data_IF_860807473516
#
_entry.id   IF_860807473516
#
_cell.length_a   1.000
_cell.length_b   1.000
_cell.length_c   1.000
_cell.angle_alpha   90.00
_cell.angle_beta   90.00
_cell.angle_gamma   90.00
#
_symmetry.space_group_name_H-M   'P 1'
#
loop_
_entity.id
_entity.type
_entity.pdbx_description
1 polymer ?
#
# COMPACT_ATOMS: atom_id res chain seq x y z
N UNK A 1 -54.34 -68.26 7.71
CA UNK A 1 -55.38 -67.21 8.68
C UNK A 1 -54.70 -65.67 8.06
N UNK A 2 -55.11 -65.21 7.52
CA UNK A 2 -54.44 -63.89 6.39
C UNK A 2 -55.29 -63.00 7.49
N UNK A 3 -54.51 -62.30 8.12
CA UNK A 3 -54.61 -61.02 8.67
C UNK A 3 -53.38 -59.92 7.88
N UNK A 4 -54.69 -59.12 6.80
CA UNK A 4 -54.36 -57.73 6.46
C UNK A 4 -53.85 -56.45 7.34
N UNK A 5 -52.80 -56.10 6.77
CA UNK A 5 -52.24 -54.94 7.24
C UNK A 5 -52.92 -53.82 6.44
N UNK A 6 -53.61 -53.03 7.45
CA UNK A 6 -53.69 -51.29 6.30
C UNK A 6 -52.51 -50.68 6.81
N UNK A 7 -52.40 -49.92 5.90
CA UNK A 7 -51.66 -49.27 5.82
C UNK A 7 -52.47 -47.14 5.82
N UNK A 8 -52.28 -46.90 6.77
CA UNK A 8 -52.14 -45.38 6.90
C UNK A 8 -51.56 -45.04 6.99
N UNK A 9 -51.76 -43.36 5.56
CA UNK A 9 -50.99 -42.40 5.30
C UNK A 9 -51.48 -41.45 6.00
N UNK A 10 -50.14 -40.64 6.82
CA UNK A 10 -50.29 -39.93 7.27
C UNK A 10 -49.95 -38.41 6.53
N UNK A 11 -50.99 -37.70 5.91
CA UNK A 11 -49.76 -36.32 5.24
C UNK A 11 -48.86 -35.48 6.30
N UNK A 12 -47.36 -35.34 5.70
CA UNK A 12 -46.89 -34.72 6.06
C UNK A 12 -47.10 -33.37 6.03
N UNK A 13 -47.62 -32.26 6.40
CA UNK A 13 -47.57 -30.98 6.09
C UNK A 13 -46.13 -29.98 6.11
N UNK A 14 -45.57 -29.72 5.02
CA UNK A 14 -43.98 -29.14 5.40
C UNK A 14 -44.49 -27.89 4.89
N UNK A 15 -44.62 -26.91 6.25
CA UNK A 15 -44.79 -25.65 6.42
C UNK A 15 -43.15 -25.24 5.84
N UNK A 16 -43.41 -24.51 4.70
CA UNK A 16 -42.21 -23.30 4.34
C UNK A 16 -42.65 -21.95 5.21
N UNK A 17 -42.09 -21.66 6.05
CA UNK A 17 -42.09 -20.21 6.65
C UNK A 17 -40.79 -19.68 6.02
N UNK A 18 -41.11 -19.00 4.85
CA UNK A 18 -40.28 -17.62 4.03
C UNK A 18 -39.99 -16.98 5.30
N UNK A 19 -38.80 -16.31 5.53
CA UNK A 19 -37.94 -15.27 6.77
C UNK A 19 -38.18 -14.30 5.36
N UNK A 20 -39.07 -13.11 5.12
CA UNK A 20 -38.69 -12.21 4.21
C UNK A 20 -38.18 -11.16 5.68
N UNK A 21 -36.54 -11.09 5.46
CA UNK A 21 -35.88 -10.06 5.54
C UNK A 21 -36.53 -9.06 5.40
N UNK A 22 -37.27 -8.21 5.70
CA UNK A 22 -37.57 -6.46 5.76
C UNK A 22 -35.80 -5.80 6.05
N UNK A 23 -34.92 -5.63 4.97
CA UNK A 23 -34.05 -4.56 5.12
C UNK A 23 -34.26 -3.48 5.36
N UNK A 24 -34.47 -2.82 6.39
CA UNK A 24 -34.56 -1.21 6.91
C UNK A 24 -33.30 -1.05 6.33
N UNK A 25 -33.19 -0.12 5.30
CA UNK A 25 -32.19 0.75 5.00
C UNK A 25 -32.40 1.90 6.37
N UNK A 26 -31.37 2.21 7.26
CA UNK A 26 -31.09 3.08 7.17
C UNK A 26 -30.08 4.06 6.51
N UNK A 27 -30.94 4.88 5.53
CA UNK A 27 -30.67 6.21 5.00
C UNK A 27 -29.67 6.88 6.38
N UNK A 28 -28.47 6.58 5.99
CA UNK A 28 -27.33 7.50 6.76
C UNK A 28 -27.21 8.68 5.68
N UNK A 29 -27.58 10.09 5.79
CA UNK A 29 -27.44 11.03 5.19
C UNK A 29 -26.26 11.83 5.69
N UNK A 30 -24.79 11.29 5.75
CA UNK A 30 -24.04 11.72 5.37
C UNK A 30 -23.52 12.29 4.00
N UNK A 31 -23.43 13.53 3.71
CA UNK A 31 -22.71 14.20 2.66
C UNK A 31 -21.57 13.82 1.88
N UNK A 32 -22.11 12.49 1.21
CA UNK A 32 -20.78 11.73 0.82
C UNK A 32 -19.91 11.83 0.09
N UNK A 33 -18.94 12.72 0.37
CA UNK A 33 -17.58 12.84 -0.09
C UNK A 33 -17.27 12.09 -1.22
N UNK A 34 -16.99 12.27 -2.32
CA UNK A 34 -16.77 11.63 -3.47
C UNK A 34 -15.30 11.00 -3.13
N UNK A 35 -15.72 9.66 -3.44
CA UNK A 35 -14.60 8.71 -3.29
C UNK A 35 -13.93 8.33 -4.39
N UNK A 36 -12.39 8.50 -3.87
CA UNK A 36 -11.56 8.16 -5.43
C UNK A 36 -10.46 7.19 -4.30
N UNK A 37 -9.98 6.63 -5.64
CA UNK A 37 -8.79 5.51 -5.09
C UNK A 37 -7.41 6.22 -6.02
N UNK A 38 -7.70 6.65 -7.12
CA UNK A 38 -6.89 6.82 -8.46
C UNK A 38 -7.09 8.26 -8.70
N UNK A 39 -6.05 9.10 -9.35
CA UNK A 39 -6.13 9.97 -10.16
C UNK A 39 -4.66 10.14 -11.39
N UNK A 40 -5.06 11.07 -12.23
CA UNK A 40 -4.35 10.71 -13.40
C UNK A 40 -3.08 11.32 -13.46
N UNK A 41 -2.11 10.49 -12.74
CA UNK A 41 -0.46 11.10 -13.02
C UNK A 41 -0.40 12.17 -14.17
N UNK A 42 -0.90 12.40 -14.99
CA UNK A 42 -0.37 13.09 -16.60
C UNK A 42 0.92 12.63 -16.85
N UNK A 43 1.49 13.16 -17.29
CA UNK A 43 3.09 12.61 -18.05
C UNK A 43 3.97 11.79 -16.99
N UNK A 44 3.70 10.83 -16.64
CA UNK A 44 4.48 9.93 -16.06
C UNK A 44 6.36 9.98 -16.62
N UNK A 45 6.44 9.74 -17.65
CA UNK A 45 8.03 9.90 -17.92
C UNK A 45 8.95 11.52 -17.50
N UNK A 46 7.71 12.40 -17.12
CA UNK A 46 8.37 13.82 -16.67
C UNK A 46 8.34 13.89 -14.80
N UNK A 47 7.79 12.91 -14.32
CA UNK A 47 7.51 12.87 -12.66
C UNK A 47 9.00 13.04 -12.67
N UNK A 48 9.02 13.91 -11.37
CA UNK A 48 10.64 13.68 -10.51
C UNK A 48 10.84 12.65 -9.23
N UNK A 49 11.78 11.33 -9.60
CA UNK A 49 11.75 10.54 -8.39
C UNK A 49 12.18 10.31 -7.64
N UNK A 50 13.26 11.58 -7.68
CA UNK A 50 14.15 12.09 -6.67
C UNK A 50 13.54 12.68 -5.16
N UNK A 51 12.28 12.75 -4.91
CA UNK A 51 11.49 13.33 -3.99
C UNK A 51 9.86 12.81 -3.97
N UNK A 52 9.60 11.91 -3.27
CA UNK A 52 8.51 10.97 -3.78
C UNK A 52 6.79 12.05 -3.49
N UNK A 53 6.80 13.50 -2.87
CA UNK A 53 6.01 14.05 -3.03
C UNK A 53 6.44 15.60 -3.52
N UNK A 54 8.03 15.76 -4.22
CA UNK A 54 8.30 16.91 -5.16
C UNK A 54 9.26 17.09 -3.60
N UNK A 55 10.63 17.78 -4.73
CA UNK A 55 12.02 18.04 -3.53
C UNK A 55 11.83 18.92 -2.74
N UNK A 56 10.75 20.03 -3.41
CA UNK A 56 10.47 21.30 -2.34
C UNK A 56 9.89 20.83 -1.22
N UNK A 57 9.54 19.76 -0.47
CA UNK A 57 8.55 19.37 0.14
C UNK A 57 9.26 18.54 1.00
N UNK A 58 10.28 17.93 1.14
CA UNK A 58 11.57 17.38 1.21
C UNK A 58 11.76 18.10 3.27
N UNK A 59 12.25 17.45 3.82
CA UNK A 59 11.82 17.86 5.23
C UNK A 59 12.81 18.68 5.25
N UNK A 60 12.66 19.64 6.31
CA UNK A 60 14.00 20.77 6.72
C UNK A 60 14.53 21.38 7.75
N UNK A 61 15.65 21.05 7.94
CA UNK A 61 16.33 21.12 9.44
C UNK A 61 16.37 22.99 10.18
N UNK A 62 16.20 22.84 10.94
CA UNK A 62 16.71 21.86 12.20
C UNK A 62 15.02 21.21 12.43
N UNK A 63 15.71 20.09 13.16
CA UNK A 63 13.95 18.67 13.32
C UNK A 63 14.43 19.27 15.16
N UNK A 64 12.79 19.33 15.34
CA UNK A 64 12.98 19.68 16.64
C UNK A 64 11.95 18.13 17.50
N UNK A 65 12.15 17.49 18.60
CA UNK A 65 11.52 16.67 19.09
C UNK A 65 10.30 17.02 19.40
N UNK A 66 9.03 16.31 19.18
CA UNK A 66 7.94 16.15 19.62
C UNK A 66 7.48 15.41 20.52
N UNK A 67 7.82 13.72 20.27
CA UNK A 67 7.64 12.71 21.29
C UNK A 67 8.22 11.12 20.68
N UNK A 68 8.30 9.79 21.29
CA UNK A 68 8.72 9.05 20.95
C UNK A 68 7.45 8.21 20.54
N UNK A 69 7.22 7.96 19.56
CA UNK A 69 5.68 6.95 19.58
C UNK A 69 5.90 5.68 19.72
N UNK A 70 5.62 4.97 20.79
CA UNK A 70 5.63 3.55 20.91
C UNK A 70 4.64 2.47 20.29
N UNK A 71 3.04 2.99 19.21
CA UNK A 71 2.81 2.33 18.46
C UNK A 71 3.52 1.22 17.89
N UNK A 72 3.06 -0.06 17.23
CA UNK A 72 3.99 -0.45 16.22
C UNK A 72 5.06 -1.35 16.32
N UNK A 73 5.51 -1.57 15.46
CA UNK A 73 6.91 -2.64 15.51
C UNK A 73 8.17 -2.10 15.40
N UNK A 74 8.59 -1.09 14.67
CA UNK A 74 9.43 -0.13 14.31
C UNK A 74 10.00 1.08 15.19
N UNK A 75 11.03 1.45 15.86
CA UNK A 75 10.95 2.32 16.45
C UNK A 75 10.60 3.29 15.66
N UNK A 76 10.21 4.68 16.21
CA UNK A 76 9.69 6.05 15.40
C UNK A 76 9.68 6.94 16.42
N UNK A 77 9.95 8.05 15.97
CA UNK A 77 9.68 9.46 17.04
C UNK A 77 8.60 10.37 16.16
N UNK A 78 8.26 11.50 16.46
CA UNK A 78 7.65 12.28 15.94
C UNK A 78 8.46 13.57 15.99
N UNK A 79 8.45 14.64 14.76
CA UNK A 79 8.84 15.91 15.01
C UNK A 79 8.66 16.52 14.30
N UNK A 80 8.97 18.08 14.74
CA UNK A 80 8.31 19.20 13.85
C UNK A 80 10.05 19.75 12.72
N UNK A 81 9.76 20.39 11.94
CA UNK A 81 10.98 20.67 10.43
C UNK A 81 10.92 22.20 11.07
N UNK A 82 11.58 22.93 10.14
CA UNK A 82 12.06 24.25 10.68
C UNK A 82 10.59 25.42 10.11
N UNK A 83 10.19 24.51 9.13
CA UNK A 83 8.87 25.35 8.34
C UNK A 83 7.80 24.80 8.87
N UNK A 84 7.72 24.14 10.08
CA UNK A 84 6.19 23.80 10.78
C UNK A 84 5.58 22.42 10.82
N UNK A 85 6.33 21.92 9.95
CA UNK A 85 5.70 20.34 8.95
C UNK A 85 6.17 19.34 9.83
N UNK A 86 4.97 18.53 10.27
CA UNK A 86 4.97 17.45 11.69
C UNK A 86 5.62 16.41 10.31
N UNK A 87 6.69 15.10 10.78
CA UNK A 87 6.91 14.28 10.42
C UNK A 87 7.12 12.82 11.31
N UNK A 88 6.65 11.63 11.17
CA UNK A 88 6.82 10.30 11.54
C UNK A 88 8.20 10.26 10.85
N UNK A 89 9.09 9.82 11.97
CA UNK A 89 10.60 9.47 11.77
C UNK A 89 10.79 8.03 11.95
N UNK A 90 10.58 6.99 11.22
CA UNK A 90 11.20 5.60 11.61
C UNK A 90 12.85 5.40 11.06
N UNK A 91 13.33 4.31 11.62
CA UNK A 91 14.12 4.13 11.79
C UNK A 91 14.67 2.20 11.20
N UNK A 92 15.39 1.87 10.69
CA UNK A 92 15.79 0.19 10.92
C UNK A 92 15.34 0.11 9.20
N UNK A 93 15.30 -1.29 9.24
CA UNK A 93 15.56 -2.06 7.67
C UNK A 93 14.15 -1.77 6.99
N UNK A 94 12.94 -0.95 7.11
CA UNK A 94 12.14 -0.95 6.84
C UNK A 94 12.07 0.75 5.65
N UNK A 95 12.82 1.38 6.13
CA UNK A 95 13.50 2.81 5.57
C UNK A 95 13.47 2.79 4.13
N UNK A 96 14.27 1.84 3.13
CA UNK A 96 14.81 2.02 1.88
C UNK A 96 13.09 1.77 1.37
N UNK A 97 12.54 0.64 1.46
CA UNK A 97 11.56 -0.25 0.84
C UNK A 97 10.17 0.80 0.72
N UNK A 98 9.41 1.30 1.84
CA UNK A 98 8.72 2.22 2.47
C UNK A 98 8.45 3.49 0.89
N UNK A 99 10.06 4.25 1.38
CA UNK A 99 10.00 5.34 0.09
C UNK A 99 10.39 4.87 -1.20
N UNK A 100 10.66 3.90 -1.77
CA UNK A 100 10.91 3.81 -2.81
C UNK A 100 9.69 2.90 -3.44
N UNK A 101 9.10 1.56 -2.49
CA UNK A 101 7.68 1.25 -3.12
C UNK A 101 6.29 2.32 -3.26
N UNK A 102 6.06 3.46 -2.18
CA UNK A 102 5.15 4.21 -2.05
C UNK A 102 5.39 4.80 -3.30
N UNK A 103 6.16 5.32 -3.86
CA UNK A 103 6.44 6.03 -4.70
C UNK A 103 6.15 5.74 -6.38
N UNK A 104 6.38 4.11 -6.29
CA UNK A 104 5.71 3.44 -7.51
C UNK A 104 4.78 3.68 -7.85
N UNK A 105 3.99 3.29 -6.58
CA UNK A 105 1.92 3.76 -6.63
C UNK A 105 1.96 5.12 -6.70
N UNK A 106 2.88 6.33 -5.96
CA UNK A 106 2.48 7.67 -6.80
C UNK A 106 2.28 8.19 -8.16
N UNK A 107 3.60 7.63 -8.56
CA UNK A 107 3.84 7.43 -9.92
C UNK A 107 2.90 7.01 -11.00
N UNK A 108 1.87 5.88 -10.48
CA UNK A 108 0.93 5.80 -11.25
C UNK A 108 -0.81 5.83 -10.87
N UNK A 109 -0.44 7.31 -10.17
CA UNK A 109 -1.42 7.92 -10.00
C UNK A 109 -2.42 7.35 -8.86
N UNK A 110 -1.80 6.53 -8.01
CA UNK A 110 -2.72 6.26 -6.43
C UNK A 110 -1.90 7.59 -4.87
N UNK A 111 -2.82 7.41 -4.30
CA UNK A 111 -2.70 8.51 -3.30
C UNK A 111 -2.10 7.74 -1.87
N UNK A 112 -0.69 8.30 -1.33
CA UNK A 112 0.53 7.52 -1.03
C UNK A 112 0.55 8.77 0.26
N UNK A 113 0.87 8.65 1.72
CA UNK A 113 1.42 9.48 2.56
C UNK A 113 3.05 9.93 2.12
N UNK A 114 3.64 11.13 1.46
CA UNK A 114 4.76 11.08 0.98
C UNK A 114 5.70 10.70 2.08
N UNK A 115 6.81 10.26 1.73
CA UNK A 115 8.20 9.77 2.72
C UNK A 115 9.53 10.40 1.77
N UNK A 116 10.21 10.21 3.02
CA UNK A 116 11.52 10.67 2.15
C UNK A 116 12.60 9.79 2.76
N UNK A 117 13.82 9.55 2.38
CA UNK A 117 14.42 9.16 3.01
C UNK A 117 15.54 9.81 3.53
N UNK A 118 16.46 10.03 4.36
CA UNK A 118 17.45 10.92 5.14
C UNK A 118 18.84 10.05 5.31
N UNK A 119 19.84 10.35 5.34
CA UNK A 119 21.09 9.32 4.89
C UNK A 119 21.22 9.72 6.32
N UNK A 120 21.38 11.04 7.10
CA UNK A 120 21.60 11.41 8.50
C UNK A 120 21.50 12.71 8.66
N UNK A 121 20.98 12.58 9.71
CA UNK A 121 20.57 14.15 10.68
C UNK A 121 20.92 14.38 12.29
N UNK A 122 20.51 15.38 12.40
CA UNK A 122 20.19 15.68 13.91
C UNK A 122 18.81 15.75 14.22
N UNK A 123 18.57 15.82 15.73
CA UNK A 123 17.15 15.97 16.11
C UNK A 123 17.69 16.83 17.27
N UNK A 124 17.10 18.24 17.41
CA UNK A 124 17.33 18.72 18.80
C UNK A 124 15.81 18.60 19.90
N UNK A 125 16.62 18.73 21.19
CA UNK A 125 15.52 19.01 22.41
C UNK A 125 15.21 17.52 22.51
N UNK A 126 16.08 16.39 22.20
CA UNK A 126 15.69 14.73 22.65
C UNK A 126 15.32 15.14 23.97
N UNK A 127 13.81 14.40 23.88
CA UNK A 127 13.40 13.50 25.41
C UNK A 127 14.21 12.19 25.59
N UNK A 128 13.26 11.70 26.54
CA UNK A 128 13.80 10.61 27.09
C UNK A 128 13.40 9.38 26.18
N UNK A 129 14.13 8.74 25.47
CA UNK A 129 13.92 8.00 23.75
C UNK A 129 14.26 6.53 25.01
N UNK A 130 13.45 5.65 24.55
CA UNK A 130 12.77 4.03 24.61
C UNK A 130 13.88 2.95 23.67
N UNK A 131 13.19 2.75 23.02
CA UNK A 131 13.31 1.82 21.78
C UNK A 131 14.09 2.95 20.78
N UNK A 132 13.81 3.93 20.33
CA UNK A 132 14.43 4.78 19.47
C UNK A 132 15.97 5.36 19.79
N UNK A 133 16.29 5.04 20.90
CA UNK A 133 17.77 5.25 21.57
C UNK A 133 18.73 4.63 20.81
N UNK A 134 18.52 3.18 20.24
CA UNK A 134 19.41 2.52 19.74
C UNK A 134 19.70 3.36 18.17
N UNK A 135 19.13 3.81 17.55
CA UNK A 135 18.66 4.89 16.31
C UNK A 135 19.52 6.27 16.39
N UNK A 136 19.09 7.21 17.28
CA UNK A 136 19.04 8.22 17.68
C UNK A 136 20.30 7.81 19.29
N UNK A 137 21.66 8.79 18.60
CA UNK A 137 22.23 9.37 19.50
C UNK A 137 22.10 10.09 21.12
N UNK A 138 22.24 10.19 22.05
CA UNK A 138 22.54 11.25 22.87
C UNK A 138 22.48 12.90 22.78
N UNK A 139 23.19 13.23 21.55
CA UNK A 139 23.63 14.52 21.05
C UNK A 139 22.59 14.66 19.86
N UNK A 140 21.33 13.63 19.68
CA UNK A 140 20.56 14.10 18.18
C UNK A 140 20.71 13.31 17.35
N UNK A 141 21.95 13.12 16.79
CA UNK A 141 22.75 12.19 15.82
C UNK A 141 21.97 11.01 15.26
N UNK A 142 21.48 10.92 14.29
CA UNK A 142 20.56 9.90 13.59
C UNK A 142 21.55 9.58 11.96
N UNK A 143 20.96 7.91 11.77
CA UNK A 143 21.35 7.50 10.22
C UNK A 143 20.38 7.00 9.62
N UNK A 144 19.97 7.02 8.67
CA UNK A 144 18.90 6.43 7.62
C UNK A 144 17.69 6.12 8.32
N UNK A 145 17.36 7.36 7.56
CA UNK A 145 15.97 7.34 8.77
C UNK A 145 14.99 8.02 7.58
N UNK A 146 13.74 6.78 7.57
CA UNK A 146 12.39 7.48 6.63
C UNK A 146 11.55 8.63 7.46
N UNK A 147 11.26 9.36 7.07
CA UNK A 147 10.35 10.99 6.97
C UNK A 147 9.33 10.67 6.53
N UNK A 148 8.00 10.86 7.19
CA UNK A 148 6.94 10.59 6.44
C UNK A 148 5.98 11.74 6.81
N UNK A 149 5.54 12.58 5.74
CA UNK A 149 4.71 13.48 5.82
C UNK A 149 3.50 13.22 6.97
N UNK A 150 3.30 14.16 8.12
CA UNK A 150 2.07 14.14 8.74
C UNK A 150 1.36 14.56 8.03
N UNK A 151 -0.36 14.28 8.14
CA UNK A 151 -1.10 15.06 7.36
C UNK A 151 -1.41 16.69 7.19
N UNK A 152 -1.46 17.08 6.19
CA UNK A 152 -1.94 18.43 6.47
C UNK A 152 -2.80 19.33 7.49
N UNK A 153 -2.76 20.72 7.72
CA UNK A 153 -3.95 21.04 8.47
C UNK A 153 -5.27 21.24 7.75
N UNK A 154 -6.32 20.53 8.69
CA UNK A 154 -7.55 20.60 7.79
C UNK A 154 -8.10 19.38 6.88
N UNK A 155 -6.83 18.18 6.76
CA UNK A 155 -7.23 17.08 6.29
C UNK A 155 -7.61 15.93 7.37
N UNK A 156 -8.43 15.55 7.77
CA UNK A 156 -9.19 14.54 8.30
C UNK A 156 -8.40 13.11 7.69
N UNK A 157 -7.95 12.21 8.66
CA UNK A 157 -7.77 11.03 8.73
C UNK A 157 -8.52 9.93 9.13
N UNK A 158 -9.32 9.30 8.44
CA UNK A 158 -9.88 7.92 9.11
C UNK A 158 -8.95 6.67 8.79
N UNK A 159 -8.21 6.23 9.95
CA UNK A 159 -7.34 5.47 10.49
C UNK A 159 -8.35 4.56 11.35
N UNK A 160 -7.65 2.84 11.07
CA UNK A 160 -8.05 1.66 11.85
C UNK A 160 -9.59 1.63 11.53
N UNK A 161 -10.61 1.58 12.78
CA UNK A 161 -12.06 0.71 12.84
C UNK A 161 -12.39 2.03 11.55
N UNK A 162 -11.91 2.89 11.41
CA UNK A 162 -12.44 4.07 10.86
C UNK A 162 -11.90 4.01 8.97
N UNK A 163 -11.18 2.73 8.79
CA UNK A 163 -10.27 2.83 7.60
C UNK A 163 -10.85 2.13 6.27
N UNK A 164 -10.70 1.52 5.24
CA UNK A 164 -10.87 0.89 4.32
C UNK A 164 -10.74 -0.49 4.14
N UNK A 165 -11.33 -1.56 3.47
CA UNK A 165 -10.87 -2.97 3.41
C UNK A 165 -10.69 -3.18 1.88
N UNK A 166 -9.84 -4.06 1.12
CA UNK A 166 -9.17 -4.17 -0.39
C UNK A 166 -10.41 -5.32 -0.81
N UNK A 167 -11.62 -5.41 0.28
CA UNK A 167 -12.57 -6.61 -0.28
C UNK A 167 -13.90 -5.98 -0.50
N UNK A 168 -13.92 -4.79 0.68
CA UNK A 168 -15.11 -4.08 0.78
C UNK A 168 -15.38 -2.53 0.64
N UNK A 169 -15.04 -2.18 -0.75
CA UNK A 169 -14.74 -0.91 -0.77
C UNK A 169 -15.60 -0.21 -2.27
N UNK A 170 -15.90 1.01 -1.97
CA UNK A 170 -16.74 1.28 -3.20
C UNK A 170 -16.06 1.22 -4.95
N UNK A 171 -14.86 0.70 -4.86
CA UNK A 171 -14.30 0.97 -6.06
C UNK A 171 -13.97 -1.22 -6.66
N UNK A 172 -14.46 -1.73 -5.93
CA UNK A 172 -14.57 -3.47 -6.18
C UNK A 172 -15.25 -3.54 -7.54
N UNK A 173 -14.23 -3.79 -9.01
CA UNK A 173 -14.44 -4.51 -9.90
C UNK A 173 -13.84 -3.35 -10.65
N UNK A 174 -13.40 -2.38 -10.33
CA UNK A 174 -12.58 -1.21 -11.12
C UNK A 174 -11.29 -1.64 -11.16
N UNK A 175 -11.00 -0.83 -12.61
CA UNK A 175 -9.31 -1.28 -13.23
C UNK A 175 -8.60 -0.28 -12.49
N UNK A 176 -8.75 0.71 -12.01
CA UNK A 176 -8.32 1.27 -10.78
C UNK A 176 -8.46 0.71 -9.19
N UNK A 177 -9.18 -0.65 -9.03
CA UNK A 177 -8.73 -1.06 -7.93
C UNK A 177 -7.79 -2.48 -8.03
N UNK A 178 -7.56 -2.98 -9.19
CA UNK A 178 -7.38 -3.78 -9.65
C UNK A 178 -5.71 -3.11 -10.32
N UNK A 179 -5.22 -2.05 -10.75
CA UNK A 179 -4.52 -1.31 -11.00
C UNK A 179 -3.06 -1.31 -9.36
N UNK A 180 -3.97 -0.92 -8.39
CA UNK A 180 -3.53 -0.79 -7.04
C UNK A 180 -2.99 -2.09 -6.69
N UNK A 181 -3.71 -3.54 -6.93
CA UNK A 181 -3.62 -4.47 -6.34
C UNK A 181 -2.00 -5.18 -7.11
N UNK A 182 -2.10 -4.66 -8.36
CA UNK A 182 -1.25 -5.03 -9.31
C UNK A 182 -0.01 -4.66 -8.65
N UNK A 183 0.15 -2.97 -8.77
CA UNK A 183 1.40 -2.48 -7.77
C UNK A 183 2.31 -2.84 -6.72
N UNK A 184 1.04 -3.52 -5.93
CA UNK A 184 0.95 -3.98 -4.55
C UNK A 184 2.33 -5.15 -4.82
N UNK A 185 1.60 -5.77 -5.31
CA UNK A 185 2.76 -7.68 -6.07
C UNK A 185 3.51 -7.17 -6.74
N UNK A 186 3.45 -5.84 -7.66
CA UNK A 186 4.62 -5.71 -8.22
C UNK A 186 6.48 -5.60 -7.26
N UNK A 187 6.07 -4.74 -6.26
CA UNK A 187 6.92 -3.97 -5.05
C UNK A 187 7.11 -5.30 -4.38
N UNK A 188 6.10 -6.67 -4.18
CA UNK A 188 6.63 -8.16 -3.36
C UNK A 188 5.97 -7.10 -2.16
N UNK A 189 5.16 -6.61 -2.07
CA UNK A 189 4.56 -6.06 -0.29
C UNK A 189 3.79 -7.02 -0.11
N UNK A 190 4.20 -8.03 0.91
CA UNK A 190 3.61 -8.79 1.25
C UNK A 190 2.97 -8.67 2.56
N UNK A 191 2.50 -7.61 3.49
CA UNK A 191 1.82 -7.12 4.41
C UNK A 191 1.02 -5.58 4.09
N UNK A 192 -0.20 -6.64 3.78
CA UNK A 192 -1.24 -5.70 2.67
C UNK A 192 -2.63 -6.00 3.92
N UNK A 193 -2.18 -5.42 5.23
CA UNK A 193 -3.37 -5.15 5.96
C UNK A 193 -4.02 -4.37 5.48
N UNK A 194 -5.47 -4.25 6.10
CA UNK A 194 -6.69 -3.57 6.04
C UNK A 194 -7.67 -3.44 7.09
N UNK A 195 -8.65 -2.87 7.04
CA UNK A 195 -9.56 -3.13 7.78
C UNK A 195 -9.84 -3.93 8.57
N UNK A 196 -9.79 -5.42 8.05
CA UNK A 196 -10.35 -6.12 8.40
C UNK A 196 -8.90 -6.88 9.42
N UNK A 197 -7.70 -6.30 9.62
CA UNK A 197 -6.38 -6.39 10.53
C UNK A 197 -6.10 -4.93 11.92
N UNK A 198 -7.23 -4.55 11.93
CA UNK A 198 -7.36 -3.78 12.67
C UNK A 198 -6.20 -3.77 14.46
N UNK A 199 -6.68 -4.93 14.76
CA UNK A 199 -5.77 -5.18 16.05
C UNK A 199 -4.30 -5.26 15.48
N UNK A 200 -3.63 -5.62 14.80
CA UNK A 200 -2.15 -6.05 14.09
C UNK A 200 -1.70 -4.31 13.34
N UNK A 201 -2.39 -3.47 13.30
CA UNK A 201 -2.62 -2.23 12.55
C UNK A 201 -2.81 -2.43 11.23
N UNK A 202 -3.73 -1.34 9.91
CA UNK A 202 -3.82 -1.42 8.57
C UNK A 202 -3.22 -0.83 8.43
N UNK A 203 -3.03 -0.76 7.00
CA UNK A 203 -1.95 -0.84 5.76
C UNK A 203 -3.02 0.50 4.78
N UNK A 204 -3.59 0.70 5.15
CA UNK A 204 -4.85 1.74 4.36
C UNK A 204 -5.63 2.74 5.44
N UNK A 205 -5.96 4.10 4.73
CA UNK A 205 -6.40 4.68 5.56
C UNK A 205 -7.75 5.83 4.39
N UNK A 206 -8.27 6.54 4.84
CA UNK A 206 -9.20 7.43 4.01
C UNK A 206 -8.56 9.32 4.43
N UNK A 207 -8.24 9.88 3.64
CA UNK A 207 -8.09 11.29 3.47
C UNK A 207 -9.32 11.77 3.53
N UNK A 208 -9.98 12.98 4.13
CA UNK A 208 -11.08 13.62 4.30
C UNK A 208 -10.81 15.16 3.72
N UNK A 209 -10.76 15.07 2.03
CA UNK A 209 -9.87 16.65 1.98
C UNK A 209 -11.17 17.61 1.72
N UNK A 210 -11.18 19.10 1.81
CA UNK A 210 -12.47 20.05 1.63
C UNK A 210 -12.02 20.37 0.19
N UNK A 211 -13.49 20.02 -0.63
CA UNK A 211 -13.48 20.63 -2.15
C UNK A 211 -14.31 21.51 -1.78
N UNK A 212 -14.89 21.86 -3.70
CA UNK A 212 -15.29 23.23 -3.57
C UNK A 212 -17.31 22.89 -3.43
N UNK A 213 -17.31 21.08 -3.15
CA UNK A 213 -18.99 21.12 -3.20
C UNK A 213 -18.73 19.99 -2.42
N UNK A 214 -17.85 19.75 -1.27
CA UNK A 214 -18.09 19.19 0.37
C UNK A 214 -16.82 18.59 0.45
N UNK A 215 -16.77 17.36 0.77
CA UNK A 215 -15.36 17.00 0.67
C UNK A 215 -15.21 15.74 -0.48
N UNK A 216 -13.75 15.38 -0.58
CA UNK A 216 -13.11 14.24 -1.32
C UNK A 216 -12.73 13.27 -0.13
N UNK A 217 -13.17 12.24 -0.67
CA UNK A 217 -12.50 11.29 0.05
C UNK A 217 -11.35 10.24 -0.83
N UNK A 218 -10.29 10.43 -0.10
CA UNK A 218 -9.01 9.64 -1.00
C UNK A 218 -8.85 8.42 -0.23
N UNK A 219 -8.60 7.22 -1.07
CA UNK A 219 -8.13 6.07 -0.28
C UNK A 219 -6.59 5.80 -0.77
N UNK A 220 -6.43 5.91 0.59
CA UNK A 220 -4.57 6.10 0.31
C UNK A 220 -3.81 4.71 1.03
N UNK A 221 -3.05 3.93 0.73
CA UNK A 221 -2.14 3.02 0.99
C UNK A 221 -0.88 3.40 1.90
N UNK A 222 -0.70 3.01 3.04
CA UNK A 222 0.32 3.18 3.72
C UNK A 222 1.65 2.26 4.54
N UNK A 223 2.73 2.67 4.73
CA UNK A 223 3.28 1.32 5.65
C UNK A 223 3.67 0.01 4.67
N UNK A 224 4.21 0.84 3.40
CA UNK A 224 5.10 -0.07 2.33
C UNK A 224 6.17 -0.69 2.81
N UNK A 225 6.85 -0.95 3.90
CA UNK A 225 7.73 -1.38 4.57
C UNK A 225 8.15 -3.17 4.54
N UNK A 226 7.34 -3.28 4.59
CA UNK A 226 7.00 -5.29 4.21
C UNK A 226 7.02 -5.60 2.78
N UNK A 227 7.93 -4.62 2.06
CA UNK A 227 8.19 -4.70 0.38
C UNK A 227 9.53 -5.00 0.13
N UNK A 228 9.57 -4.83 -1.37
CA UNK A 228 11.13 -4.98 -2.11
C UNK A 228 11.73 -6.06 -1.82
N UNK A 229 11.49 -7.36 -1.51
CA UNK A 229 12.08 -8.55 -1.29
C UNK A 229 11.57 -9.98 -1.49
N UNK A 230 11.71 -10.84 -0.96
CA UNK A 230 11.17 -12.22 -1.34
C UNK A 230 9.48 -12.07 -0.69
N UNK A 231 8.49 -11.98 -1.52
CA UNK A 231 7.24 -12.53 -0.86
C UNK A 231 7.13 -14.29 -0.69
N UNK A 232 5.83 -14.70 -0.37
CA UNK A 232 6.00 -15.77 0.71
C UNK A 232 4.69 -15.97 1.56
N UNK A 233 4.64 -17.01 1.96
CA UNK A 233 4.56 -17.28 3.09
C UNK A 233 5.29 -16.74 4.59
N UNK A 234 4.77 -16.67 6.04
CA UNK A 234 5.51 -15.66 6.93
C UNK A 234 6.84 -16.31 6.99
N UNK A 235 7.48 -17.17 7.02
CA UNK A 235 8.78 -17.69 6.93
C UNK A 235 9.56 -17.56 6.10
N UNK A 236 9.08 -17.09 4.95
CA UNK A 236 10.42 -16.87 3.37
C UNK A 236 10.09 -15.10 3.46
N UNK A 237 9.20 -14.23 3.62
CA UNK A 237 9.00 -12.97 3.60
C UNK A 237 10.65 -12.39 3.49
N UNK A 238 11.09 -11.35 2.56
CA UNK A 238 12.12 -10.57 2.97
C UNK A 238 12.06 -9.15 2.59
N UNK A 239 12.51 -7.76 3.07
CA UNK A 239 12.40 -6.60 2.94
C UNK A 239 13.23 -5.85 2.55
N UNK A 240 13.68 -5.04 1.64
CA UNK A 240 14.69 -4.53 0.55
C UNK A 240 15.41 -5.51 0.18
N UNK A 241 15.30 -7.05 -0.01
CA UNK A 241 16.56 -7.61 -0.49
C UNK A 241 16.30 -7.92 -1.91
N UNK A 242 16.96 -7.21 -2.93
CA UNK A 242 16.79 -7.23 -4.30
C UNK A 242 17.29 -8.50 -4.77
N UNK A 243 18.04 -9.81 -4.02
CA UNK A 243 18.62 -10.79 -4.60
C UNK A 243 17.66 -11.53 -4.59
N UNK A 244 16.75 -11.82 -3.63
CA UNK A 244 15.57 -13.13 -3.17
C UNK A 244 14.18 -11.91 -4.46
N UNK A 245 14.40 -10.63 -4.38
CA UNK A 245 13.38 -10.07 -5.11
C UNK A 245 13.74 -10.48 -6.56
N UNK A 246 14.94 -10.09 -7.61
CA UNK A 246 15.53 -10.47 -8.64
C UNK A 246 15.19 -12.53 -9.09
N UNK A 247 15.22 -13.11 -7.39
CA UNK A 247 15.21 -14.51 -8.06
C UNK A 247 13.85 -14.98 -8.33
N UNK A 248 12.69 -14.57 -7.51
CA UNK A 248 11.56 -14.57 -7.54
C UNK A 248 10.76 -13.85 -8.84
N UNK A 249 11.78 -12.90 -9.79
CA UNK A 249 11.11 -12.67 -10.93
C UNK A 249 10.45 -13.03 -12.31
N UNK A 250 11.26 -14.34 -12.54
CA UNK A 250 10.57 -15.41 -13.41
C UNK A 250 9.72 -15.37 -13.14
N UNK A 251 9.08 -15.93 -12.11
CA UNK A 251 7.90 -16.12 -11.64
C UNK A 251 6.82 -15.37 -11.60
N UNK A 252 6.78 -13.85 -11.79
CA UNK A 252 6.09 -13.28 -10.81
C UNK A 252 4.18 -12.92 -12.06
N UNK A 253 4.37 -13.32 -13.32
CA UNK A 253 3.43 -13.89 -14.16
C UNK A 253 3.87 -15.13 -14.61
N UNK A 254 3.00 -15.80 -14.12
CA UNK A 254 2.85 -16.98 -14.71
C UNK A 254 1.90 -17.73 -15.79
N UNK A 255 1.12 -17.10 -16.64
CA UNK A 255 0.84 -16.39 -17.92
C UNK A 255 -0.83 -15.63 -17.62
N UNK A 256 -1.20 -16.37 -18.52
CA UNK A 256 -2.92 -16.45 -19.10
C UNK A 256 -3.80 -17.57 -18.71
N UNK A 257 -4.73 -17.16 -18.21
CA UNK A 257 -5.99 -18.27 -18.25
C UNK A 257 -7.53 -17.53 -18.47
N UNK A 258 -8.07 -17.98 -19.53
CA UNK A 258 -8.93 -16.92 -20.34
C UNK A 258 -8.41 -15.99 -20.19
N UNK A 259 -9.75 -14.54 -19.85
CA UNK A 259 -9.50 -13.15 -20.02
C UNK A 259 -8.40 -12.70 -18.91
N UNK A 260 -7.82 -13.66 -18.00
CA UNK A 260 -7.86 -13.22 -15.95
C UNK A 260 -5.57 -13.16 -16.27
N UNK A 261 -5.35 -13.05 -15.71
CA UNK A 261 -3.75 -12.96 -15.73
C UNK A 261 -3.72 -14.21 -14.21
N UNK A 262 -2.52 -14.91 -14.57
CA UNK A 262 -2.29 -15.80 -13.47
C UNK A 262 -0.94 -15.73 -12.69
N UNK A 263 -0.42 -15.11 -11.30
CA UNK A 263 0.11 -14.23 -10.80
C UNK A 263 1.27 -15.55 -9.93
N UNK A 264 2.18 -15.17 -10.01
CA UNK A 264 3.12 -16.29 -8.80
C UNK A 264 3.25 -15.66 -7.42
N UNK A 265 3.06 -14.33 -7.28
CA UNK A 265 2.79 -13.59 -5.88
C UNK A 265 2.28 -14.10 -4.87
N UNK A 266 2.99 -14.34 -3.75
CA UNK A 266 2.19 -14.92 -2.06
C UNK A 266 2.45 -13.46 -1.24
N UNK A 267 1.02 -13.13 -0.17
CA UNK A 267 1.60 -12.66 0.43
C UNK A 267 0.22 -12.74 1.51
N UNK A 268 0.49 -11.98 2.37
CA UNK A 268 -0.79 -12.00 3.68
C UNK A 268 -2.14 -11.92 2.72
N UNK A 269 -3.21 -12.47 2.76
CA UNK A 269 -4.80 -11.82 2.01
C UNK A 269 -4.67 -12.28 0.41
N UNK A 270 -3.54 -13.20 -0.09
CA UNK A 270 -2.78 -13.67 -1.70
C UNK A 270 -3.98 -13.73 -2.56
N UNK A 271 -4.96 -14.49 -2.36
CA UNK A 271 -6.22 -14.58 -3.43
C UNK A 271 -6.84 -13.45 -3.64
N UNK A 272 -7.13 -12.56 -2.64
CA UNK A 272 -7.46 -10.72 -2.57
C UNK A 272 -6.82 -10.10 -3.77
N UNK A 273 -5.95 -10.47 -4.15
CA UNK A 273 -4.99 -10.14 -4.99
C UNK A 273 -4.71 -10.29 -6.04
N UNK A 274 -4.18 -11.76 -6.45
CA UNK A 274 -3.70 -12.52 -7.14
C UNK A 274 -4.65 -13.13 -8.08
N UNK A 275 -6.50 -12.66 -7.89
CA UNK A 275 -7.43 -13.92 -8.58
C UNK A 275 -8.13 -12.65 -9.51
N UNK A 276 -8.68 -12.74 -10.15
CA UNK A 276 -9.80 -12.30 -10.65
C UNK A 276 -9.61 -10.69 -11.80
N UNK A 277 -7.98 -10.67 -12.17
CA UNK A 277 -7.70 -9.09 -12.69
C UNK A 277 -7.34 -9.57 -14.12
N UNK A 278 -8.45 -8.63 -14.70
CA UNK A 278 -8.68 -9.20 -16.61
C UNK A 278 -7.41 -8.64 -16.89
N UNK A 279 -7.08 -8.97 -18.19
CA UNK A 279 -6.03 -8.42 -19.51
C UNK A 279 -6.33 -6.91 -19.42
N UNK A 280 -7.86 -6.29 -19.44
CA UNK A 280 -7.78 -5.15 -20.00
C UNK A 280 -7.35 -4.14 -18.73
N UNK A 281 -7.22 -4.65 -17.64
CA UNK A 281 -7.08 -3.77 -16.34
C UNK A 281 -5.55 -3.44 -16.04
N UNK A 282 -4.79 -5.33 -16.73
CA UNK A 282 -3.22 -4.61 -16.91
C UNK A 282 -2.91 -4.14 -18.17
N UNK A 283 -3.59 -3.73 -19.07
CA UNK A 283 -3.32 -3.11 -20.08
C UNK A 283 -3.38 -1.23 -19.30
N UNK A 284 -4.43 -1.27 -19.12
CA UNK A 284 -4.77 0.26 -18.43
C UNK A 284 -3.72 0.49 -17.59
N UNK A 285 -3.43 -0.24 -16.81
CA UNK A 285 -2.43 0.16 -15.87
C UNK A 285 -0.70 0.42 -16.12
N UNK A 286 -0.87 -0.45 -17.62
CA UNK A 286 0.54 -0.50 -18.36
C UNK A 286 0.62 1.11 -18.90
N UNK A 287 -0.94 1.70 -19.33
CA UNK A 287 -0.33 3.03 -20.04
C UNK A 287 -0.03 4.61 -18.89
N UNK A 288 0.78 3.83 -17.56
CA UNK A 288 0.69 4.64 -16.68
C UNK A 288 2.33 4.04 -16.26
N UNK A 289 2.28 2.74 -15.60
CA UNK A 289 3.25 2.02 -15.21
C UNK A 289 4.42 2.05 -16.48
N UNK A 290 3.93 1.71 -17.80
CA UNK A 290 5.29 1.06 -18.40
C UNK A 290 6.17 2.58 -19.03
N UNK A 291 5.64 3.35 -18.43
CA UNK A 291 5.93 4.80 -18.97
C UNK A 291 7.27 5.00 -18.21
N UNK A 292 7.05 4.78 -16.82
CA UNK A 292 7.98 4.80 -16.01
C UNK A 292 9.46 4.62 -16.66
N UNK A 293 10.88 5.08 -16.65
CA UNK A 293 11.67 5.00 -17.25
C UNK A 293 13.40 4.40 -15.95
N UNK A 294 13.73 3.76 -16.92
CA UNK A 294 14.96 2.91 -15.87
C UNK A 294 15.69 3.93 -15.33
N UNK A 295 15.86 5.63 -15.68
CA UNK A 295 16.72 6.36 -14.66
C UNK A 295 15.80 7.10 -13.88
N UNK A 296 14.06 6.97 -13.59
CA UNK A 296 13.64 7.69 -12.39
C UNK A 296 13.57 6.16 -11.89
N UNK A 297 13.58 4.50 -12.14
CA UNK A 297 13.53 3.97 -11.28
C UNK A 297 15.13 3.99 -10.55
N UNK A 298 16.42 4.21 -11.53
CA UNK A 298 17.33 4.84 -10.61
C UNK A 298 17.64 5.54 -9.51
N UNK A 299 16.66 6.75 -10.14
CA UNK A 299 17.13 7.62 -8.86
C UNK A 299 15.90 7.82 -8.12
N UNK A 300 15.12 7.46 -8.25
CA UNK A 300 14.13 6.87 -6.93
C UNK A 300 14.54 5.94 -5.70
N UNK A 301 15.90 4.85 -6.41
CA UNK A 301 16.39 3.72 -5.97
C UNK A 301 17.56 4.35 -4.47
N UNK A 302 18.10 5.69 -5.75
CA UNK A 302 19.24 6.41 -4.60
C UNK A 302 18.66 7.24 -3.99
N UNK A 303 17.49 8.23 -4.42
CA UNK A 303 17.07 9.10 -3.45
C UNK A 303 16.16 8.07 -1.96
N UNK A 304 16.38 6.92 -1.85
CA UNK A 304 15.49 5.71 -1.15
C UNK A 304 17.09 5.11 -0.37
N UNK A 305 18.15 5.60 -0.51
CA UNK A 305 18.90 5.04 0.43
C UNK A 305 19.80 3.57 -0.28
N UNK A 306 19.35 3.32 -1.58
CA UNK A 306 20.11 2.40 -2.18
C UNK A 306 21.82 2.32 -2.35
N UNK A 307 22.27 0.91 -2.43
CA UNK A 307 23.40 1.34 -3.03
C UNK A 307 23.48 1.18 -4.53
N UNK A 308 24.77 1.78 -4.76
CA UNK A 308 24.96 1.31 -7.02
C UNK A 308 24.63 -0.09 -6.77
N UNK A 309 24.79 -1.22 -6.21
CA UNK A 309 24.46 -2.54 -6.44
C UNK A 309 23.37 -2.68 -6.64
N UNK A 310 22.52 -2.22 -5.42
CA UNK A 310 20.90 -2.46 -5.35
C UNK A 310 20.21 -1.59 -6.08
N UNK A 311 20.74 -0.38 -6.55
CA UNK A 311 20.06 0.51 -8.13
C UNK A 311 19.66 -0.35 -9.28
N UNK A 312 20.84 -1.47 -9.68
CA UNK A 312 20.60 -1.72 -11.21
C UNK A 312 20.40 -3.38 -10.82
N UNK A 313 20.35 -3.55 -9.86
CA UNK A 313 19.71 -4.94 -9.73
C UNK A 313 18.14 -5.02 -9.44
N UNK A 314 17.83 -4.14 -8.65
CA UNK A 314 15.99 -3.58 -8.58
C UNK A 314 15.86 -2.93 -9.71
N UNK A 315 16.00 -2.20 -10.42
CA UNK A 315 15.95 -1.61 -11.90
C UNK A 315 15.61 -2.52 -12.83
N UNK A 316 16.38 -3.77 -12.70
CA UNK A 316 16.58 -4.75 -13.93
C UNK A 316 15.44 -5.74 -13.30
N UNK A 317 15.62 -5.86 -12.14
CA UNK A 317 14.04 -6.64 -12.10
C UNK A 317 12.75 -6.41 -11.73
N UNK A 318 12.37 -4.81 -11.49
CA UNK A 318 11.00 -4.32 -12.01
C UNK A 318 10.68 -4.03 -13.48
N UNK A 319 11.83 -3.94 -14.19
CA UNK A 319 11.49 -3.54 -15.58
C UNK A 319 11.46 -5.05 -16.26
N UNK A 320 11.82 -6.40 -15.66
CA UNK A 320 11.59 -7.16 -16.09
C UNK A 320 9.98 -7.83 -15.82
N UNK A 321 9.99 -7.44 -14.69
CA UNK A 321 8.27 -7.85 -14.33
C UNK A 321 7.50 -6.76 -14.78
N UNK A 322 7.52 -5.18 -15.28
CA UNK A 322 6.70 -4.73 -16.22
C UNK A 322 6.98 -5.49 -17.73
N UNK A 323 7.84 -5.84 -17.89
CA UNK A 323 7.84 -5.92 -19.57
C UNK A 323 7.23 -7.92 -19.70
N UNK A 324 7.55 -8.53 -18.62
CA UNK A 324 6.33 -9.54 -18.47
C UNK A 324 4.92 -9.77 -18.91
N UNK A 325 4.56 -8.28 -17.95
CA UNK A 325 2.72 -7.94 -18.18
C UNK A 325 3.00 -7.53 -19.74
N UNK A 326 3.96 -6.62 -20.02
CA UNK A 326 3.41 -6.28 -21.75
C UNK A 326 3.53 -7.12 -22.41
N UNK A 327 4.36 -8.08 -22.15
CA UNK A 327 4.56 -9.36 -23.50
C UNK A 327 2.74 -10.17 -23.35
N UNK A 328 2.41 -10.20 -22.25
CA UNK A 328 1.04 -11.06 -22.13
C UNK A 328 -0.07 -10.09 -22.86
N UNK A 329 -0.07 -8.69 -22.94
CA UNK A 329 -0.86 -7.82 -23.10
C UNK A 329 -1.24 -7.68 -24.61
N UNK A 330 0.42 -7.66 -25.13
CA UNK A 330 0.58 -7.89 -26.76
C UNK A 330 1.09 -6.39 -27.08
N UNK A 331 1.58 -5.81 -26.02
CA UNK A 331 1.80 -4.31 -26.57
C UNK A 331 3.66 -4.54 -26.15
#
# INVERSE_FOLDING_TARGET
>A
MKIKSRKIIIPVIVILLSLNYLQTGLSYGTQSGQSVIWGDPGDVEKLDFTGGGGRDKAPKPPFAFIEENLSGTNPKVRIIDAIGVKWSVKFGSEVNAEVFATRIAWASGYYVEPAYFIPSGKIDDLGELTRARNYIKPDGSFTNARFERQRDKGVKKLEAENSWSWVQNPFLGSKELNGLKIIMMLVSNWDNKDLRDVKRGSNTAIEQIPASSGTQDRYIVSDWGGSMGKWGGVINREKWDCKGYAQQTPAFVKGIRGDYFVWGYAGQHTKDFSEGIPIGDVRWLLGYLGRITDDQLREGLRSSGASSEEVECFTRAIRERINQMKSCVGE
#
